data_IF_836811757774
#
_entry.id   IF_836811757774
#
_cell.length_a   1.000
_cell.length_b   1.000
_cell.length_c   1.000
_cell.angle_alpha   90.00
_cell.angle_beta   90.00
_cell.angle_gamma   90.00
#
_symmetry.space_group_name_H-M   'P 1'
#
loop_
_entity.id
_entity.type
_entity.pdbx_description
1 polymer ?
#
# COMPACT_ATOMS: atom_id res chain seq x y z
N UNK A 1 -22.05 0.29 -1.77
CA UNK A 1 -20.53 0.24 -1.28
C UNK A 1 -20.18 1.89 -2.07
N UNK A 2 -20.16 2.86 -1.25
CA UNK A 2 -20.12 4.52 -2.01
C UNK A 2 -18.83 4.19 -2.42
N UNK A 3 -18.08 4.84 -3.66
CA UNK A 3 -16.89 5.03 -4.26
C UNK A 3 -16.39 5.69 -3.06
N UNK A 4 -15.74 5.74 -2.06
CA UNK A 4 -15.40 6.43 -1.01
C UNK A 4 -14.03 7.44 -1.30
N UNK A 5 -13.87 8.39 -2.11
CA UNK A 5 -12.54 9.08 -2.72
C UNK A 5 -11.91 9.35 -1.41
N UNK A 6 -10.79 8.86 -1.30
CA UNK A 6 -9.66 9.10 0.14
C UNK A 6 -9.64 10.90 0.14
N UNK A 7 -9.49 11.34 1.37
CA UNK A 7 -9.42 12.38 1.97
C UNK A 7 -7.91 12.85 2.11
N UNK A 8 -7.32 13.88 2.23
CA UNK A 8 -6.05 14.22 2.12
C UNK A 8 -5.91 14.64 3.62
N UNK A 9 -7.07 14.89 4.27
CA UNK A 9 -6.87 15.00 5.60
C UNK A 9 -7.46 14.03 6.56
N UNK A 10 -7.80 13.02 6.41
CA UNK A 10 -7.69 11.04 6.66
C UNK A 10 -6.14 10.21 6.49
N UNK A 11 -5.26 11.13 5.92
CA UNK A 11 -3.82 10.34 5.50
C UNK A 11 -3.00 10.54 6.88
N UNK A 12 -2.48 9.68 7.59
CA UNK A 12 -1.69 9.42 8.73
C UNK A 12 -0.24 9.64 8.37
N UNK A 13 -0.03 10.21 7.52
CA UNK A 13 1.52 11.28 7.32
C UNK A 13 1.74 12.33 6.20
N UNK A 14 2.16 13.30 6.93
CA UNK A 14 1.97 14.74 5.93
C UNK A 14 2.97 14.90 4.98
N UNK A 15 4.05 13.82 5.16
CA UNK A 15 5.23 14.03 3.82
C UNK A 15 5.93 12.13 3.20
N UNK A 16 5.98 12.44 2.14
CA UNK A 16 6.24 11.38 1.33
C UNK A 16 7.48 10.52 1.59
N UNK A 17 7.45 9.04 2.31
CA UNK A 17 8.47 8.65 2.64
C UNK A 17 9.55 8.20 1.84
N UNK A 18 9.40 8.48 0.35
CA UNK A 18 10.13 8.55 -0.53
C UNK A 18 11.26 9.32 -0.87
N UNK A 19 10.81 10.75 -0.32
CA UNK A 19 11.44 12.06 -0.71
C UNK A 19 11.50 13.20 0.30
N UNK A 20 10.48 12.85 1.23
CA UNK A 20 10.36 14.27 2.38
C UNK A 20 9.42 15.46 1.72
N UNK A 21 8.87 15.56 0.88
CA UNK A 21 7.78 16.40 0.12
C UNK A 21 6.80 16.27 0.49
N UNK A 22 6.16 17.10 0.33
CA UNK A 22 4.27 16.84 1.01
C UNK A 22 3.85 16.15 0.01
N UNK A 23 2.66 15.30 0.59
CA UNK A 23 1.70 14.21 0.16
C UNK A 23 0.81 15.20 -0.57
N UNK A 24 -0.03 14.57 -1.42
CA UNK A 24 -0.91 15.03 -2.71
C UNK A 24 -1.89 14.28 -2.34
N UNK A 25 -3.38 15.14 -2.95
CA UNK A 25 -4.90 14.26 -2.62
C UNK A 25 -5.09 13.69 -4.15
N UNK A 26 -3.98 13.71 -4.88
CA UNK A 26 -4.25 12.51 -5.94
C UNK A 26 -3.42 11.51 -5.90
N UNK A 27 -2.75 10.88 -4.76
CA UNK A 27 -2.03 10.50 -4.10
C UNK A 27 -1.59 9.85 -2.99
N UNK A 28 -2.88 9.34 -3.15
CA UNK A 28 -3.68 8.83 -1.95
C UNK A 28 -3.50 7.19 -2.15
N UNK A 29 -3.30 6.72 -1.01
CA UNK A 29 -4.09 4.72 -1.24
C UNK A 29 -4.36 4.64 0.50
N UNK A 30 -5.02 3.49 0.78
CA UNK A 30 -4.94 2.82 1.81
C UNK A 30 -4.13 1.88 2.50
N UNK A 31 -3.61 1.56 3.36
CA UNK A 31 -2.57 0.75 3.86
C UNK A 31 -3.22 -0.19 5.06
N UNK A 32 -3.37 -1.13 5.60
CA UNK A 32 -3.86 -1.92 7.01
C UNK A 32 -5.36 -0.85 7.19
N UNK A 33 -5.59 -0.29 6.20
CA UNK A 33 -6.85 0.60 7.03
C UNK A 33 -6.54 1.80 7.12
N UNK A 34 -5.62 2.59 6.85
CA UNK A 34 -5.50 3.86 6.77
C UNK A 34 -5.18 4.14 5.72
N UNK A 35 -5.42 5.33 5.78
CA UNK A 35 -5.19 6.82 4.68
C UNK A 35 -3.68 6.62 4.63
N UNK A 36 -2.80 6.31 3.65
CA UNK A 36 -1.47 6.95 3.59
C UNK A 36 -1.05 7.89 2.00
N UNK A 37 -0.15 9.27 2.22
CA UNK A 37 -0.07 10.15 1.20
C UNK A 37 1.05 9.32 0.47
N UNK A 38 1.26 10.07 -0.82
CA UNK A 38 2.66 10.49 -1.32
C UNK A 38 2.63 11.89 -2.33
N UNK A 39 3.92 12.56 -2.70
CA UNK A 39 4.03 13.71 -3.40
C UNK A 39 3.47 13.30 -4.46
N UNK A 40 3.43 12.20 -5.39
CA UNK A 40 3.03 12.04 -6.31
C UNK A 40 2.43 10.40 -6.50
N UNK A 41 1.77 10.44 -7.83
CA UNK A 41 1.22 8.93 -8.47
C UNK A 41 2.05 7.78 -7.81
N UNK A 42 3.41 8.45 -8.98
CA UNK A 42 4.32 7.41 -9.08
C UNK A 42 4.82 6.63 -7.89
N UNK A 43 5.28 7.25 -6.76
CA UNK A 43 5.42 7.04 -5.59
C UNK A 43 4.64 6.49 -4.70
N UNK A 44 3.09 6.43 -4.89
CA UNK A 44 1.95 5.80 -4.20
C UNK A 44 2.21 4.32 -5.13
N UNK A 45 2.08 4.53 -6.33
CA UNK A 45 2.25 3.24 -7.38
C UNK A 45 3.48 2.53 -7.09
N UNK A 46 4.83 2.34 -6.85
CA UNK A 46 5.86 1.90 -6.37
C UNK A 46 5.35 1.01 -5.12
N UNK A 47 4.43 2.25 -4.15
CA UNK A 47 4.38 1.23 -2.71
C UNK A 47 3.58 0.05 -2.84
N UNK A 48 2.35 0.69 -3.66
CA UNK A 48 1.26 -0.57 -3.44
C UNK A 48 1.83 -1.62 -4.30
N UNK A 49 2.69 -1.54 -5.56
CA UNK A 49 3.56 -2.11 -5.85
C UNK A 49 4.41 -3.64 -5.05
N UNK A 50 4.91 -2.89 -3.82
CA UNK A 50 6.07 -3.29 -2.67
C UNK A 50 5.30 -3.92 -1.57
N UNK A 51 4.02 -3.74 -1.59
CA UNK A 51 3.64 -4.31 -0.36
C UNK A 51 2.65 -5.20 -1.25
N UNK A 52 1.97 -5.12 -2.66
CA UNK A 52 1.45 -6.86 -2.98
C UNK A 52 2.91 -7.36 -3.27
N UNK A 53 3.89 -7.11 -3.93
CA UNK A 53 5.13 -8.27 -3.68
C UNK A 53 5.33 -8.94 -2.29
N UNK A 54 5.35 -8.26 -1.39
CA UNK A 54 5.34 -8.67 0.09
C UNK A 54 4.68 -9.95 0.41
N UNK A 55 3.21 -9.29 0.38
CA UNK A 55 2.38 -10.00 0.91
C UNK A 55 1.78 -11.26 0.08
N UNK A 56 2.19 -11.10 -1.35
CA UNK A 56 2.24 -12.62 -2.23
C UNK A 56 3.38 -13.17 -1.69
N UNK A 57 4.38 -12.75 -1.08
CA UNK A 57 5.41 -13.73 -1.00
C UNK A 57 5.29 -14.19 0.45
N UNK A 58 4.68 -13.75 1.65
CA UNK A 58 4.02 -14.16 2.93
C UNK A 58 2.82 -15.29 2.42
N UNK A 59 2.08 -14.87 1.66
CA UNK A 59 0.65 -15.42 1.56
C UNK A 59 1.81 -17.33 0.98
N UNK A 60 2.36 -17.01 -0.22
CA UNK A 60 3.27 -18.47 -0.03
C UNK A 60 3.94 -19.18 0.70
N UNK A 61 4.62 -18.23 1.50
CA UNK A 61 5.15 -19.15 2.86
C UNK A 61 4.20 -19.25 3.68
N UNK A 62 3.08 -19.32 3.68
CA UNK A 62 2.11 -19.75 5.03
C UNK A 62 0.89 -20.44 4.57
N UNK A 63 1.34 -20.96 2.92
CA UNK A 63 0.77 -22.20 2.17
C UNK A 63 1.42 -23.28 3.07
N UNK A 64 0.12 -23.88 3.78
CA UNK A 64 0.61 -25.43 4.55
C UNK A 64 1.43 -26.29 3.52
N UNK A 65 2.78 -27.07 4.19
CA UNK A 65 3.53 -27.93 3.35
C UNK A 65 2.76 -28.90 2.25
N UNK A 66 1.83 -29.39 2.90
CA UNK A 66 0.67 -30.47 2.36
C UNK A 66 0.07 -30.36 1.21
N UNK A 67 -0.03 -28.86 1.01
CA UNK A 67 -0.52 -28.21 -0.30
C UNK A 67 0.64 -27.81 -1.26
N UNK A 68 1.81 -27.80 -0.81
CA UNK A 68 2.93 -27.76 -2.05
C UNK A 68 3.82 -28.75 -2.44
N UNK A 69 2.69 -29.90 -2.31
CA UNK A 69 3.29 -31.15 -3.12
C UNK A 69 4.61 -31.80 -3.11
N UNK A 70 4.83 -31.42 -1.82
CA UNK A 70 6.59 -31.89 -1.12
C UNK A 70 6.23 -33.34 -0.50
N UNK A 71 6.43 -34.01 -0.85
CA UNK A 71 6.28 -35.51 -0.28
C UNK A 71 8.25 -35.56 0.80
#
# INVERSE_FOLDING_TARGET
MSKDTLRIEDAVNETCPWSGKPIAADSLTLYRGEVVGFCNPGCRDKFKAAINHFEKALADRDVPLIAKGID
#
